data_IF_792570442776
#
_entry.id   IF_792570442776
#
_cell.length_a   1.000
_cell.length_b   1.000
_cell.length_c   1.000
_cell.angle_alpha   90.00
_cell.angle_beta   90.00
_cell.angle_gamma   90.00
#
_symmetry.space_group_name_H-M   'P 1'
#
loop_
_entity.id
_entity.type
_entity.pdbx_description
1 polymer ?
#
# COMPACT_ATOMS: atom_id res chain seq x y z
N UNK A 1 9.14 -17.05 9.07
CA UNK A 1 9.49 -15.51 10.04
C UNK A 1 9.43 -14.10 9.12
N UNK A 2 8.47 -13.76 8.37
CA UNK A 2 9.17 -12.51 7.79
C UNK A 2 8.04 -11.42 8.22
N UNK A 3 8.85 -9.77 8.52
CA UNK A 3 8.32 -8.25 8.67
C UNK A 3 7.66 -7.70 7.44
N UNK A 4 6.85 -7.32 7.47
CA UNK A 4 6.47 -5.84 6.29
C UNK A 4 6.01 -4.96 6.47
N UNK A 5 6.13 -3.94 6.31
CA UNK A 5 5.76 -2.66 6.24
C UNK A 5 4.04 -2.60 5.75
N UNK A 6 3.28 -1.28 6.71
CA UNK A 6 2.04 -1.39 6.62
C UNK A 6 1.81 -0.90 4.66
N UNK A 7 3.05 -0.10 4.63
CA UNK A 7 2.67 0.18 3.15
C UNK A 7 2.98 -0.53 2.06
N UNK A 8 3.77 -1.71 2.40
CA UNK A 8 3.84 -3.28 1.81
C UNK A 8 2.88 -4.00 1.55
N UNK A 9 2.00 -3.81 2.63
CA UNK A 9 0.80 -4.98 2.64
C UNK A 9 0.02 -4.27 2.18
N UNK A 10 -0.45 -2.99 2.24
CA UNK A 10 -1.43 -2.22 1.13
C UNK A 10 -1.39 -2.17 0.03
N UNK A 11 -0.47 -3.09 -0.90
CA UNK A 11 0.62 -3.18 -2.49
C UNK A 11 -0.05 -4.22 -2.56
N UNK A 12 -0.54 -5.51 -1.62
CA UNK A 12 -1.08 -6.60 -1.72
C UNK A 12 -2.54 -6.36 -2.77
N UNK A 13 -2.63 -6.94 -3.71
CA UNK A 13 -4.00 -6.70 -4.93
C UNK A 13 -4.38 -8.10 -5.45
N UNK A 14 -6.19 -8.33 -5.49
CA UNK A 14 -6.34 -9.39 -5.92
C UNK A 14 -6.01 -8.69 -7.35
N UNK A 15 -5.68 -10.20 -8.90
CA UNK A 15 -5.46 -9.44 -9.82
C UNK A 15 -6.84 -10.03 -10.57
N UNK A 16 -7.08 -8.50 -10.87
CA UNK A 16 -8.84 -9.27 -11.81
C UNK A 16 -8.84 -9.99 -12.93
N UNK A 17 -7.55 -10.19 -13.47
CA UNK A 17 -7.11 -11.19 -14.93
C UNK A 17 -7.10 -12.80 -14.07
N UNK A 18 -6.63 -13.04 -13.32
CA UNK A 18 -6.49 -13.87 -12.59
C UNK A 18 -8.14 -14.86 -11.44
N UNK A 19 -8.27 -13.33 -10.98
CA UNK A 19 -9.20 -14.10 -9.86
C UNK A 19 -10.82 -13.79 -10.86
N UNK A 20 -10.46 -12.70 -11.84
CA UNK A 20 -11.73 -13.29 -12.89
C UNK A 20 -12.17 -14.46 -13.52
N UNK A 21 -11.69 -15.40 -13.67
CA UNK A 21 -11.65 -16.59 -14.47
C UNK A 21 -12.13 -17.85 -12.98
N UNK A 22 -12.10 -17.56 -11.37
CA UNK A 22 -12.21 -18.67 -10.70
C UNK A 22 -12.88 -17.99 -9.59
N UNK A 23 -13.32 -17.18 -9.15
CA UNK A 23 -12.98 -16.74 -7.93
C UNK A 23 -13.70 -15.12 -7.80
N UNK A 24 -15.23 -15.01 -7.35
CA UNK A 24 -15.79 -13.95 -7.21
C UNK A 24 -17.15 -14.13 -5.59
N UNK A 25 -16.30 -12.89 -4.99
CA UNK A 25 -17.29 -12.73 -3.76
C UNK A 25 -18.59 -12.82 -3.59
N UNK A 26 -19.36 -12.58 -4.59
CA UNK A 26 -20.75 -12.33 -5.03
C UNK A 26 -21.88 -13.21 -4.09
N UNK A 27 -22.34 -12.17 -3.11
CA UNK A 27 -23.27 -12.58 -1.86
C UNK A 27 -22.64 -13.34 -0.95
N UNK A 28 -21.08 -12.94 -0.40
CA UNK A 28 -20.18 -14.00 0.22
C UNK A 28 -19.65 -12.84 1.88
N UNK A 29 -20.63 -11.86 1.57
CA UNK A 29 -19.83 -10.05 2.33
C UNK A 29 -20.15 -10.92 3.83
N UNK A 30 -20.82 -11.66 4.64
CA UNK A 30 -20.58 -12.08 5.81
C UNK A 30 -19.38 -13.00 6.08
N UNK A 31 -18.30 -13.24 4.87
CA UNK A 31 -17.14 -14.21 5.08
C UNK A 31 -15.82 -12.95 6.12
N UNK A 32 -16.27 -11.94 4.89
CA UNK A 32 -15.26 -10.90 5.34
C UNK A 32 -15.34 -10.01 6.68
N UNK A 33 -16.05 -10.25 7.61
CA UNK A 33 -16.30 -9.90 9.43
C UNK A 33 -17.07 -10.96 9.57
N UNK A 34 -16.96 -11.41 11.26
CA UNK A 34 -17.91 -12.30 11.68
C UNK A 34 -18.74 -11.73 12.21
N UNK A 35 -18.65 -10.37 12.49
CA UNK A 35 -19.71 -10.06 13.75
C UNK A 35 -21.07 -9.37 12.58
N UNK A 36 -20.60 -8.84 11.58
CA UNK A 36 -22.05 -7.78 11.04
C UNK A 36 -21.03 -8.12 9.31
N UNK A 37 -22.53 -8.37 8.33
CA UNK A 37 -22.33 -7.77 6.72
C UNK A 37 -21.71 -6.33 6.62
N UNK A 38 -20.97 -6.53 5.98
CA UNK A 38 -20.61 -4.96 5.27
C UNK A 38 -20.21 -5.41 3.95
N UNK A 39 -21.32 -4.70 2.92
CA UNK A 39 -22.01 -4.65 1.60
C UNK A 39 -21.04 -3.39 0.84
N UNK A 40 -19.98 -2.66 1.58
CA UNK A 40 -20.02 -1.51 0.80
C UNK A 40 -18.85 -1.94 -0.36
N UNK A 41 -18.40 -3.22 -0.52
CA UNK A 41 -17.28 -3.12 -1.62
C UNK A 41 -17.56 -3.78 -3.15
N UNK A 42 -17.26 -4.10 -3.83
CA UNK A 42 -17.12 -4.67 -5.34
C UNK A 42 -16.71 -5.78 -4.80
N UNK A 43 -17.15 -6.93 -5.99
CA UNK A 43 -17.43 -8.32 -5.99
C UNK A 43 -15.56 -8.47 -5.84
N UNK A 44 -14.11 -7.74 -6.52
CA UNK A 44 -13.03 -7.69 -6.95
C UNK A 44 -12.50 -7.15 -5.19
N UNK A 45 -12.73 -6.15 -4.75
CA UNK A 45 -12.36 -5.71 -3.18
C UNK A 45 -12.53 -6.56 -2.22
N UNK A 46 -13.79 -7.13 -2.27
CA UNK A 46 -14.25 -8.12 -1.14
C UNK A 46 -13.50 -9.60 -1.16
N UNK A 47 -13.29 -9.97 -2.78
CA UNK A 47 -12.51 -11.22 -2.98
C UNK A 47 -10.84 -10.66 -2.40
N UNK A 48 -10.30 -9.38 -2.96
CA UNK A 48 -8.92 -9.47 -2.10
C UNK A 48 -9.15 -9.41 -0.35
N UNK A 49 -10.00 -8.74 -0.04
CA UNK A 49 -10.24 -8.83 1.52
C UNK A 49 -10.76 -10.08 2.26
N UNK A 50 -10.90 -10.87 1.39
CA UNK A 50 -11.28 -12.28 1.62
C UNK A 50 -9.88 -13.57 1.46
N UNK A 51 -9.30 -12.96 0.40
CA UNK A 51 -8.09 -13.34 0.36
C UNK A 51 -6.95 -13.09 1.39
N UNK A 52 -6.80 -11.78 1.46
CA UNK A 52 -5.90 -11.41 2.39
C UNK A 52 -6.13 -12.20 4.04
N UNK A 53 -7.64 -12.35 4.26
CA UNK A 53 -8.11 -13.18 5.59
C UNK A 53 -7.53 -14.59 6.05
N UNK A 54 -7.83 -15.47 4.29
CA UNK A 54 -7.31 -16.57 4.46
C UNK A 54 -5.76 -16.45 4.51
N UNK A 55 -4.97 -15.82 3.83
CA UNK A 55 -3.57 -15.90 4.00
C UNK A 55 -2.99 -15.36 5.06
N UNK A 56 -3.66 -14.74 6.25
CA UNK A 56 -3.22 -14.24 7.44
C UNK A 56 -3.74 -15.45 8.46
N UNK A 57 -5.32 -15.89 8.22
CA UNK A 57 -6.09 -16.74 9.41
C UNK A 57 -6.18 -17.88 9.01
N UNK A 58 -6.03 -18.35 7.50
CA UNK A 58 -6.88 -19.98 7.41
C UNK A 58 -5.84 -20.57 6.18
N UNK A 59 -4.39 -20.69 6.75
CA UNK A 59 -3.08 -21.23 5.82
C UNK A 59 -3.96 -22.87 6.25
N UNK A 60 -4.90 -23.33 6.23
CA UNK A 60 -5.48 -24.77 6.16
C UNK A 60 -6.51 -24.60 5.44
N UNK A 61 -7.05 -22.98 4.87
CA UNK A 61 -8.27 -23.27 3.71
C UNK A 61 -7.97 -23.56 2.31
N UNK A 62 -8.62 -24.46 1.91
CA UNK A 62 -9.45 -25.57 0.78
C UNK A 62 -8.53 -24.12 -0.25
N UNK A 63 -8.77 -23.00 -0.64
CA UNK A 63 -8.06 -21.50 -0.88
C UNK A 63 -7.08 -21.08 -1.20
N UNK A 64 -6.10 -21.73 -0.18
CA UNK A 64 -4.75 -20.94 0.39
C UNK A 64 -3.98 -21.47 -0.71
N UNK A 65 -3.63 -22.76 -0.95
CA UNK A 65 -2.80 -22.58 -2.28
C UNK A 65 -3.59 -22.85 -3.32
N UNK A 66 -4.58 -23.03 -3.89
CA UNK A 66 -4.77 -22.24 -5.39
C UNK A 66 -4.53 -20.72 -5.52
N UNK A 67 -5.10 -20.20 -4.06
CA UNK A 67 -4.50 -18.43 -4.49
C UNK A 67 -3.13 -17.90 -4.66
N UNK A 68 -2.15 -19.01 -4.09
CA UNK A 68 -0.86 -19.24 -4.58
C UNK A 68 -0.38 -19.34 -5.70
N UNK A 69 -0.79 -20.40 -5.89
CA UNK A 69 -0.28 -21.00 -7.36
C UNK A 69 -0.72 -20.18 -8.35
N UNK A 70 -2.38 -19.71 -8.42
CA UNK A 70 -2.92 -19.06 -10.00
C UNK A 70 -2.68 -17.51 -9.59
N UNK A 71 -1.76 -17.07 -8.55
CA UNK A 71 -1.47 -15.47 -8.51
C UNK A 71 -2.96 -15.05 -8.44
N UNK A 72 -3.81 -15.18 -7.72
CA UNK A 72 -5.38 -14.48 -7.32
C UNK A 72 -4.98 -13.27 -6.68
N UNK A 73 -3.80 -13.17 -5.68
CA UNK A 73 -3.00 -12.20 -5.05
C UNK A 73 -1.68 -11.33 -6.25
N UNK A 74 -1.37 -10.51 -5.80
CA UNK A 74 -0.18 -9.85 -6.52
C UNK A 74 0.23 -8.71 -5.81
N UNK A 75 1.41 -8.61 -5.69
CA UNK A 75 2.16 -7.50 -5.28
C UNK A 75 1.89 -6.18 -6.31
N UNK A 76 1.27 -4.89 -5.99
CA UNK A 76 1.29 -4.07 -7.00
C UNK A 76 2.62 -3.23 -6.80
N UNK A 77 3.78 -3.05 -8.15
CA UNK A 77 4.99 -2.00 -8.03
C UNK A 77 4.36 -1.13 -9.18
N UNK A 78 4.05 -0.08 -9.02
CA UNK A 78 4.46 1.09 -9.91
C UNK A 78 5.51 1.30 -10.86
N UNK A 79 4.93 1.32 -11.94
CA UNK A 79 5.76 1.42 -13.53
C UNK A 79 6.66 2.52 -12.98
N UNK A 80 7.78 2.39 -13.22
CA UNK A 80 8.61 3.69 -13.33
C UNK A 80 7.97 4.69 -14.49
N UNK A 81 7.61 5.58 -13.53
CA UNK A 81 7.60 7.28 -14.78
C UNK A 81 8.88 8.17 -15.64
N UNK A 82 10.11 7.45 -14.55
CA UNK A 82 11.22 8.05 -14.48
C UNK A 82 11.03 9.95 -13.81
N UNK A 83 10.27 10.13 -13.02
CA UNK A 83 10.26 11.57 -12.63
C UNK A 83 10.92 11.84 -11.51
N UNK A 84 10.88 10.71 -10.89
CA UNK A 84 11.09 10.84 -9.15
C UNK A 84 13.14 10.16 -9.18
N UNK A 85 13.83 10.43 -8.06
CA UNK A 85 14.75 10.40 -7.72
C UNK A 85 15.33 8.82 -7.22
N UNK A 86 14.19 8.27 -6.53
CA UNK A 86 13.79 7.04 -6.09
C UNK A 86 13.08 6.27 -7.42
N UNK A 87 13.70 5.12 -7.73
CA UNK A 87 12.93 4.09 -8.94
C UNK A 87 12.16 3.29 -7.60
N UNK A 88 10.58 3.47 -8.38
CA UNK A 88 10.00 2.27 -7.64
C UNK A 88 10.28 0.81 -7.48
N UNK A 89 10.53 0.32 -6.26
CA UNK A 89 11.04 -0.99 -5.80
C UNK A 89 9.61 -1.96 -5.42
N UNK A 90 9.74 -2.98 -5.74
CA UNK A 90 9.38 -4.11 -5.36
C UNK A 90 9.16 -4.25 -3.70
N UNK A 91 8.35 -4.14 -3.02
CA UNK A 91 8.33 -4.40 -1.61
C UNK A 91 8.97 -5.30 -0.66
N UNK A 92 9.88 -5.19 0.10
CA UNK A 92 10.45 -6.34 0.88
C UNK A 92 10.41 -6.50 2.00
N UNK A 93 10.48 -7.98 2.35
CA UNK A 93 9.88 -8.48 3.97
C UNK A 93 11.22 -8.64 4.33
N UNK A 94 11.32 -8.70 5.79
CA UNK A 94 12.49 -8.63 6.39
C UNK A 94 12.62 -9.84 7.97
N UNK A 95 13.35 -10.35 7.87
CA UNK A 95 13.53 -11.21 9.02
C UNK A 95 13.65 -11.40 10.48
N UNK A 96 14.09 -10.09 10.28
CA UNK A 96 14.69 -9.51 11.76
C UNK A 96 13.56 -8.12 12.08
N UNK A 97 12.59 -7.96 13.16
CA UNK A 97 11.69 -7.25 13.64
C UNK A 97 12.78 -5.61 13.94
N UNK A 98 13.97 -6.06 14.07
CA UNK A 98 14.82 -5.01 14.60
C UNK A 98 15.34 -4.15 13.08
N UNK A 99 15.49 -4.52 12.20
CA UNK A 99 16.11 -4.63 11.27
C UNK A 99 16.12 -2.81 10.79
N UNK A 100 17.24 -2.07 10.39
CA UNK A 100 17.20 -0.93 10.22
C UNK A 100 16.07 -0.57 9.57
N UNK A 101 16.81 -0.95 8.25
CA UNK A 101 15.30 -0.88 6.76
C UNK A 101 14.15 -0.74 6.60
N UNK A 102 14.29 -1.19 7.95
CA UNK A 102 12.13 -1.56 8.23
C UNK A 102 11.44 -0.22 8.83
N UNK A 103 12.45 0.45 9.62
CA UNK A 103 12.40 1.17 10.28
C UNK A 103 12.49 3.04 9.74
N UNK A 104 14.22 2.80 8.70
CA UNK A 104 13.93 3.85 8.18
C UNK A 104 13.28 4.65 7.58
N UNK A 105 13.29 6.05 7.75
CA UNK A 105 12.30 7.01 6.86
C UNK A 105 12.01 7.06 5.23
N UNK A 106 10.95 6.96 4.72
CA UNK A 106 11.15 7.25 2.93
C UNK A 106 11.97 8.55 2.51
N UNK A 107 12.79 8.69 1.53
CA UNK A 107 13.38 9.64 1.44
C UNK A 107 13.07 9.68 -0.26
N UNK A 108 12.57 11.02 -1.46
CA UNK A 108 12.53 10.96 -2.17
C UNK A 108 12.22 12.53 -2.93
N UNK A 109 12.44 12.44 -4.22
CA UNK A 109 12.16 14.18 -4.68
C UNK A 109 11.95 13.90 -6.14
N UNK A 110 11.02 14.98 -6.65
CA UNK A 110 10.32 14.55 -8.33
C UNK A 110 11.63 15.27 -8.63
N UNK A 111 12.04 15.11 -9.96
CA UNK A 111 13.07 15.68 -10.64
C UNK A 111 12.81 16.64 -11.67
N UNK A 112 13.72 17.87 -11.73
CA UNK A 112 13.12 18.76 -12.05
C UNK A 112 12.20 18.70 -13.50
N UNK A 113 11.52 19.89 -13.97
CA UNK A 113 10.76 19.79 -14.79
C UNK A 113 11.59 20.03 -16.35
N UNK A 114 11.50 18.94 -17.34
CA UNK A 114 12.04 18.76 -18.34
C UNK A 114 13.28 18.08 -18.43
N UNK A 115 13.63 16.78 -17.08
CA UNK A 115 14.75 16.30 -17.18
C UNK A 115 14.53 14.99 -17.71
N UNK A 116 13.72 14.62 -17.74
CA UNK A 116 13.18 13.34 -18.37
C UNK A 116 13.32 13.55 -19.80
N UNK A 117 12.98 14.83 -20.30
CA UNK A 117 12.84 15.11 -21.65
C UNK A 117 14.16 15.48 -22.41
N UNK A 118 14.80 16.13 -21.63
CA UNK A 118 15.89 16.70 -22.01
C UNK A 118 17.25 15.28 -22.30
N UNK A 119 17.25 14.31 -20.92
CA UNK A 119 18.15 13.48 -20.80
C UNK A 119 17.93 12.29 -20.89
N UNK A 120 16.45 11.92 -20.74
CA UNK A 120 15.93 10.61 -21.18
C UNK A 120 15.88 9.70 -20.24
N UNK A 121 15.46 8.31 -20.19
CA UNK A 121 15.79 7.09 -19.28
C UNK A 121 16.86 6.89 -19.09
N UNK A 122 17.66 7.00 -19.93
CA UNK A 122 19.41 6.59 -19.86
C UNK A 122 20.10 7.51 -18.61
N UNK A 123 19.33 9.16 -18.66
CA UNK A 123 19.84 10.21 -18.22
C UNK A 123 19.13 10.44 -16.63
N UNK A 124 17.92 9.67 -16.57
CA UNK A 124 17.54 9.38 -15.06
C UNK A 124 18.14 8.22 -14.36
N UNK A 125 18.69 7.12 -15.21
CA UNK A 125 19.35 5.63 -14.37
C UNK A 125 20.35 6.34 -14.33
N UNK A 126 21.41 7.04 -15.10
CA UNK A 126 22.74 7.80 -14.64
C UNK A 126 22.73 8.67 -13.19
N UNK A 127 21.83 9.27 -13.63
CA UNK A 127 21.74 10.56 -12.42
C UNK A 127 21.45 9.75 -10.69
N UNK A 128 20.26 8.68 -10.73
CA UNK A 128 20.15 7.72 -9.75
C UNK A 128 21.07 6.87 -9.07
N UNK A 129 22.19 6.00 -10.12
CA UNK A 129 23.36 5.48 -10.37
C UNK A 129 24.10 6.38 -9.24
N UNK A 130 24.25 7.60 -9.74
CA UNK A 130 25.64 9.12 -9.07
C UNK A 130 24.73 9.16 -7.64
N UNK A 131 23.47 9.41 -7.76
CA UNK A 131 23.06 10.13 -6.75
C UNK A 131 23.20 8.68 -5.28
N UNK A 132 23.28 7.62 -5.48
CA UNK A 132 23.43 6.66 -4.28
C UNK A 132 24.88 5.80 -4.40
N UNK A 133 25.91 6.56 -5.58
CA UNK A 133 27.53 6.39 -5.67
C UNK A 133 28.34 7.18 -4.35
N UNK A 134 28.90 6.45 -3.73
CA UNK A 134 29.91 7.31 -2.56
C UNK A 134 31.04 7.92 -3.08
N UNK A 135 30.84 9.45 -3.02
CA UNK A 135 31.34 10.50 -3.47
C UNK A 135 32.98 10.04 -2.99
N UNK A 136 33.97 11.39 -3.02
CA UNK A 136 35.45 11.25 -2.75
C UNK A 136 35.25 11.41 -0.97
N UNK A 137 34.32 12.32 -0.43
CA UNK A 137 34.72 12.63 0.95
C UNK A 137 33.56 11.41 1.75
N UNK A 138 33.62 10.46 1.60
CA UNK A 138 32.52 9.34 1.84
C UNK A 138 30.96 9.40 2.07
N UNK A 139 30.83 10.17 1.39
CA UNK A 139 29.32 10.46 1.38
C UNK A 139 28.61 10.53 -0.09
N UNK A 140 27.54 9.74 0.26
CA UNK A 140 26.65 9.86 -1.14
C UNK A 140 25.49 11.25 -1.49
N UNK A 141 25.71 11.63 -2.62
CA UNK A 141 24.78 12.57 -2.58
C UNK A 141 23.24 13.12 -2.28
N UNK A 142 23.03 11.99 -2.30
CA UNK A 142 21.63 11.76 -1.46
C UNK A 142 21.60 12.66 -0.08
N UNK A 143 22.90 12.11 0.27
CA UNK A 143 23.14 12.46 2.33
C UNK A 143 23.35 13.89 1.97
N UNK A 144 24.05 13.99 1.26
CA UNK A 144 24.14 16.15 1.20
C UNK A 144 23.44 16.55 1.04
N UNK A 145 21.92 16.36 0.70
CA UNK A 145 21.07 16.77 -0.09
C UNK A 145 20.35 17.02 1.42
N UNK A 146 20.42 16.17 1.94
CA UNK A 146 19.78 16.14 3.65
C UNK A 146 20.16 17.49 4.89
N UNK A 147 21.30 17.48 4.42
CA UNK A 147 22.44 18.04 5.22
C UNK A 147 22.29 19.69 4.46
N UNK A 148 23.13 19.77 3.47
CA UNK A 148 23.27 20.84 2.57
C UNK A 148 22.70 20.72 1.27
N UNK A 149 21.56 21.41 1.17
CA UNK A 149 20.57 21.35 -0.28
C UNK A 149 21.04 22.31 -1.18
N UNK A 150 21.74 23.66 -0.96
CA UNK A 150 22.30 24.33 -1.96
C UNK A 150 23.35 23.82 -2.33
N UNK A 151 24.61 23.12 -1.77
CA UNK A 151 25.74 22.31 -2.17
C UNK A 151 25.26 21.66 -3.56
N UNK A 152 24.15 20.65 -2.55
CA UNK A 152 23.48 18.95 -3.97
C UNK A 152 22.75 19.86 -4.84
N UNK A 153 22.59 21.21 -5.07
CA UNK A 153 21.89 22.17 -6.12
C UNK A 153 22.89 22.12 -6.63
N UNK A 154 23.77 22.78 -6.39
CA UNK A 154 25.00 23.15 -6.91
C UNK A 154 25.82 21.95 -7.97
N UNK A 155 26.08 21.10 -7.40
CA UNK A 155 26.85 19.65 -7.89
C UNK A 155 25.62 19.65 -9.53
N UNK A 156 24.47 19.60 -8.89
CA UNK A 156 23.45 19.22 -10.16
C UNK A 156 23.12 19.76 -11.10
N UNK A 157 23.68 21.18 -10.96
CA UNK A 157 23.63 21.82 -11.85
C UNK A 157 24.87 22.04 -12.83
N UNK A 158 25.93 21.52 -11.77
CA UNK A 158 27.35 21.61 -12.92
C UNK A 158 27.09 19.95 -13.88
N UNK A 159 26.75 18.93 -13.12
CA UNK A 159 26.32 17.81 -13.90
C UNK A 159 25.24 17.49 -15.00
N UNK A 160 24.23 18.20 -14.43
CA UNK A 160 22.89 18.33 -15.77
C UNK A 160 22.90 19.87 -15.96
N UNK A 161 23.03 20.69 -16.45
CA UNK A 161 22.94 22.36 -16.44
C UNK A 161 21.27 22.53 -17.18
N UNK A 162 20.82 21.78 -17.96
CA UNK A 162 19.91 22.20 -18.94
C UNK A 162 18.73 22.11 -18.12
N UNK A 163 18.53 22.06 -17.00
CA UNK A 163 17.32 21.59 -16.39
C UNK A 163 17.83 23.30 -14.83
N UNK A 164 16.58 23.44 -14.28
CA UNK A 164 16.67 24.03 -13.09
C UNK A 164 16.19 23.41 -11.94
N UNK A 165 17.29 23.20 -10.69
CA UNK A 165 17.21 22.17 -9.76
C UNK A 165 16.76 22.98 -8.20
N UNK A 166 16.26 24.77 -8.32
CA UNK A 166 15.92 25.46 -7.53
C UNK A 166 14.84 24.94 -6.76
N UNK A 167 13.94 24.49 -7.81
CA UNK A 167 12.63 24.15 -7.53
C UNK A 167 12.60 22.70 -5.96
N UNK A 168 13.68 21.83 -6.45
CA UNK A 168 13.69 20.28 -5.78
C UNK A 168 13.59 21.03 -4.18
N UNK A 169 13.01 19.80 -3.64
CA UNK A 169 11.99 19.45 -2.65
C UNK A 169 12.78 18.46 -2.30
N UNK A 170 13.44 18.00 -0.90
CA UNK A 170 13.66 16.56 -0.29
C UNK A 170 11.96 16.28 0.30
N UNK A 171 11.20 15.28 -0.07
CA UNK A 171 10.49 14.54 0.56
C UNK A 171 10.64 13.32 1.55
N UNK A 172 10.44 14.10 3.08
CA UNK A 172 10.77 13.08 4.03
C UNK A 172 9.32 12.49 4.60
N UNK A 173 8.77 10.57 4.22
CA UNK A 173 7.91 10.63 5.03
C UNK A 173 8.21 9.84 6.07
N UNK A 174 7.64 9.69 7.08
CA UNK A 174 7.86 8.84 8.11
C UNK A 174 7.70 7.10 7.57
N UNK A 175 8.72 6.18 7.95
CA UNK A 175 8.16 4.89 7.70
C UNK A 175 6.83 4.88 8.36
N UNK A 176 5.97 4.02 7.58
CA UNK A 176 4.69 4.19 8.22
C UNK A 176 4.62 2.97 9.64
N UNK A 177 5.95 2.57 10.11
CA UNK A 177 6.18 1.40 10.21
C UNK A 177 6.25 0.19 10.42
N UNK A 178 6.72 -0.93 11.01
CA UNK A 178 5.96 -2.16 11.97
C UNK A 178 4.97 -2.17 12.36
N UNK A 179 3.89 -2.13 11.76
CA UNK A 179 2.75 -1.99 12.10
C UNK A 179 2.21 -1.99 13.45
N UNK A 180 1.74 -0.20 13.62
CA UNK A 180 1.32 0.30 14.74
C UNK A 180 0.27 0.89 14.52
N UNK A 181 -0.75 -0.48 14.49
CA UNK A 181 -2.31 0.19 14.22
C UNK A 181 -2.32 1.26 15.42
N UNK A 182 -3.10 2.02 14.97
CA UNK A 182 -3.52 2.70 16.38
C UNK A 182 -4.55 2.40 17.45
N UNK A 183 -5.00 1.30 16.90
CA UNK A 183 -5.56 0.14 18.16
C UNK A 183 -4.77 -0.55 17.94
N UNK A 184 -4.43 -1.02 19.70
CA UNK A 184 -3.67 -2.03 20.13
C UNK A 184 -4.47 -3.06 20.15
N UNK A 185 -5.78 -3.90 20.21
CA UNK A 185 -6.71 -4.45 20.85
C UNK A 185 -7.53 -4.92 18.82
N UNK A 186 -7.78 -6.31 19.26
CA UNK A 186 -8.85 -6.70 18.34
C UNK A 186 -10.30 -6.11 18.42
N UNK A 187 -10.34 -5.68 20.42
CA UNK A 187 -11.62 -4.75 20.83
C UNK A 187 -11.49 -3.37 20.36
N UNK A 188 -10.85 -3.08 20.57
CA UNK A 188 -10.39 -1.72 19.84
C UNK A 188 -10.68 -1.32 18.39
N UNK A 189 -10.65 -2.56 17.48
CA UNK A 189 -10.63 -2.65 16.36
C UNK A 189 -12.38 -2.83 16.13
N UNK A 190 -12.88 -3.76 16.78
CA UNK A 190 -13.89 -3.73 16.86
C UNK A 190 -15.00 -2.17 17.08
N UNK A 191 -14.53 -1.91 17.93
CA UNK A 191 -15.20 -0.84 18.32
C UNK A 191 -15.34 0.43 17.23
N UNK A 192 -13.99 0.45 16.04
CA UNK A 192 -13.73 1.25 15.27
C UNK A 192 -14.58 0.86 14.05
N UNK A 193 -15.12 -0.76 13.97
CA UNK A 193 -15.55 -1.03 13.01
C UNK A 193 -17.44 -0.46 13.36
N UNK A 194 -17.62 -0.81 14.26
CA UNK A 194 -19.10 -0.48 14.62
C UNK A 194 -18.66 1.33 14.65
N UNK A 195 -18.03 1.98 15.00
CA UNK A 195 -18.07 3.36 15.14
C UNK A 195 -18.23 3.42 13.37
N UNK A 196 -17.62 3.21 12.83
CA UNK A 196 -17.66 3.44 11.19
C UNK A 196 -19.15 3.91 10.56
N UNK A 197 -20.06 2.21 10.87
CA UNK A 197 -20.99 1.57 10.58
C UNK A 197 -22.16 2.83 11.04
N UNK A 198 -21.98 2.93 12.45
CA UNK A 198 -22.88 3.93 13.26
C UNK A 198 -22.83 5.27 12.43
N UNK A 199 -21.56 5.69 12.01
CA UNK A 199 -21.36 6.97 11.32
C UNK A 199 -21.59 7.21 9.96
N UNK A 200 -21.38 5.65 8.88
CA UNK A 200 -22.29 5.75 7.76
C UNK A 200 -23.81 6.22 7.65
N UNK A 201 -24.45 4.91 8.95
CA UNK A 201 -25.93 5.23 8.82
C UNK A 201 -26.31 6.66 9.27
N UNK A 202 -25.51 7.28 10.23
CA UNK A 202 -26.28 8.65 10.83
C UNK A 202 -25.48 9.23 9.22
N UNK A 203 -24.92 9.72 8.71
CA UNK A 203 -24.51 10.18 7.48
C UNK A 203 -25.47 9.98 6.27
N UNK A 204 -26.31 8.64 6.01
CA UNK A 204 -27.06 8.71 4.68
C UNK A 204 -28.42 8.96 5.57
N UNK A 205 -28.71 9.06 6.86
CA UNK A 205 -30.31 9.75 7.00
C UNK A 205 -30.04 10.58 7.64
N UNK A 206 -29.14 11.14 8.11
CA UNK A 206 -29.40 13.06 8.78
C UNK A 206 -28.43 13.84 7.87
N UNK A 207 -27.37 13.41 6.97
CA UNK A 207 -26.55 14.28 6.77
C UNK A 207 -27.15 14.78 4.82
N UNK A 208 -27.42 13.55 4.47
CA UNK A 208 -27.32 13.25 2.98
C UNK A 208 -29.11 13.55 2.26
N UNK A 209 -29.50 13.96 1.48
CA UNK A 209 -30.78 14.11 0.76
C UNK A 209 -31.15 12.44 -0.21
N UNK A 210 -32.75 12.04 0.25
CA UNK A 210 -33.01 11.11 -0.42
C UNK A 210 -32.46 10.68 -1.71
N UNK A 211 -31.89 11.45 -2.39
CA UNK A 211 -31.38 11.45 -4.19
C UNK A 211 -30.12 11.43 -3.57
N UNK A 212 -29.13 11.60 -2.44
CA UNK A 212 -28.13 11.41 -2.69
C UNK A 212 -28.15 9.99 -1.81
N UNK A 213 -28.69 9.76 -0.82
CA UNK A 213 -29.02 8.31 -0.50
C UNK A 213 -29.16 7.15 -1.51
N UNK A 214 -30.23 7.17 -2.37
CA UNK A 214 -30.08 6.25 -3.54
C UNK A 214 -29.05 6.42 -4.03
N UNK A 215 -28.10 7.43 -4.56
CA UNK A 215 -27.33 7.25 -5.41
C UNK A 215 -25.89 6.53 -4.89
N UNK A 216 -25.81 7.04 -3.56
CA UNK A 216 -24.35 5.76 -2.85
C UNK A 216 -24.94 4.38 -2.22
N UNK A 217 -26.72 4.52 -2.16
CA UNK A 217 -26.50 3.22 -2.16
C UNK A 217 -26.77 2.03 -3.65
N UNK A 218 -26.65 2.85 -4.56
CA UNK A 218 -26.64 2.44 -5.96
C UNK A 218 -24.93 2.38 -6.36
N UNK A 219 -24.49 2.81 -5.79
CA UNK A 219 -22.80 3.08 -6.35
C UNK A 219 -21.39 2.63 -5.30
N UNK A 220 -22.02 2.41 -3.84
CA UNK A 220 -20.90 2.12 -3.03
C UNK A 220 -19.97 0.49 -3.13
N UNK A 221 -20.85 -0.01 -3.95
CA UNK A 221 -20.21 -1.34 -3.93
C UNK A 221 -18.98 -0.91 -5.82
N UNK A 222 -19.34 0.42 -6.26
CA UNK A 222 -18.32 0.64 -7.62
C UNK A 222 -16.77 1.02 -6.98
N UNK A 223 -15.81 0.16 -7.55
CA UNK A 223 -14.78 0.49 -7.54
C UNK A 223 -13.64 1.40 -8.30
N UNK A 224 -14.71 2.15 -8.88
CA UNK A 224 -14.28 3.10 -9.67
C UNK A 224 -15.40 4.43 -10.14
N UNK A 225 -14.86 5.45 -10.34
CA UNK A 225 -15.86 6.48 -10.18
C UNK A 225 -15.75 7.24 -11.88
N UNK A 226 -15.66 6.38 -12.49
CA UNK A 226 -15.27 7.19 -14.08
C UNK A 226 -16.96 6.48 -14.67
N UNK A 227 -17.68 7.50 -14.66
CA UNK A 227 -18.47 7.75 -15.94
C UNK A 227 -19.87 7.73 -15.48
N UNK A 228 -19.87 8.00 -13.73
CA UNK A 228 -20.93 7.61 -12.85
C UNK A 228 -22.08 8.31 -13.44
N UNK A 229 -23.22 8.30 -13.67
CA UNK A 229 -24.57 9.31 -13.70
C UNK A 229 -25.61 8.91 -12.91
N UNK A 230 -26.58 10.02 -12.15
CA UNK A 230 -27.70 9.33 -11.55
C UNK A 230 -28.65 10.80 -11.91
N UNK A 231 -29.92 9.76 -11.99
CA UNK A 231 -31.05 11.05 -11.99
C UNK A 231 -31.38 11.51 -11.19
N UNK A 232 -31.22 13.17 -11.46
CA UNK A 232 -31.50 14.00 -10.74
C UNK A 232 -30.88 14.69 -9.91
N UNK A 233 -28.99 14.14 -10.37
CA UNK A 233 -27.57 14.88 -9.73
C UNK A 233 -26.98 14.73 -11.09
N UNK A 234 -26.19 15.62 -10.69
CA UNK A 234 -24.94 16.47 -11.28
C UNK A 234 -23.85 15.93 -11.18
N UNK A 235 -23.18 15.51 -12.19
CA UNK A 235 -22.17 14.42 -12.62
C UNK A 235 -20.81 14.95 -11.26
N UNK A 236 -20.82 16.12 -11.39
CA UNK A 236 -19.39 16.26 -10.37
C UNK A 236 -20.16 16.84 -8.94
N UNK A 237 -21.40 16.90 -8.49
CA UNK A 237 -21.78 16.81 -6.93
C UNK A 237 -21.94 15.18 -6.76
N UNK A 238 -22.07 14.12 -7.71
CA UNK A 238 -22.08 12.70 -7.93
C UNK A 238 -20.62 12.32 -7.00
N UNK A 239 -19.60 12.88 -8.35
CA UNK A 239 -18.33 12.37 -8.16
C UNK A 239 -18.33 12.75 -6.91
N UNK A 240 -17.97 14.20 -6.72
CA UNK A 240 -17.93 14.82 -4.70
C UNK A 240 -18.61 13.84 -3.66
N UNK A 241 -19.56 12.90 -4.01
CA UNK A 241 -20.23 12.50 -3.22
C UNK A 241 -19.68 10.98 -3.00
N UNK A 242 -19.11 10.22 -3.97
CA UNK A 242 -19.09 9.13 -3.87
C UNK A 242 -17.44 9.33 -3.83
N UNK A 243 -16.76 10.47 -3.75
CA UNK A 243 -15.21 11.06 -3.24
C UNK A 243 -15.07 10.60 -2.05
N UNK A 244 -16.42 11.58 -0.95
CA UNK A 244 -16.46 11.67 0.10
C UNK A 244 -16.79 10.09 0.90
N UNK A 245 -17.50 9.55 0.12
CA UNK A 245 -17.99 8.33 0.56
C UNK A 245 -17.08 7.43 0.94
N UNK A 246 -16.02 7.06 -0.20
CA UNK A 246 -14.81 6.55 -0.64
C UNK A 246 -13.92 6.92 0.35
N UNK A 247 -13.77 8.07 0.62
CA UNK A 247 -12.43 8.18 1.45
C UNK A 247 -12.95 8.36 3.30
N UNK A 248 -14.37 8.81 3.50
CA UNK A 248 -14.64 8.78 4.72
C UNK A 248 -14.91 6.96 5.33
N UNK A 249 -15.43 6.48 4.65
CA UNK A 249 -15.92 5.36 4.98
C UNK A 249 -15.51 4.00 4.31
N UNK A 250 -15.51 3.62 3.01
CA UNK A 250 -15.06 2.75 2.54
C UNK A 250 -13.05 2.63 2.72
N UNK A 251 -12.49 3.42 2.58
CA UNK A 251 -11.24 3.42 2.77
C UNK A 251 -10.64 2.98 3.58
N UNK A 252 -11.31 3.86 5.20
CA UNK A 252 -10.97 3.59 6.47
C UNK A 252 -11.42 2.11 6.93
N UNK A 253 -12.71 1.72 6.17
CA UNK A 253 -13.14 0.54 6.55
C UNK A 253 -12.08 -0.79 5.93
N UNK A 254 -12.10 -0.76 4.93
CA UNK A 254 -11.02 -1.53 4.37
C UNK A 254 -9.56 -1.36 5.31
N UNK A 255 -9.05 -0.48 5.81
CA UNK A 255 -8.06 -0.42 6.90
C UNK A 255 -8.00 -1.62 7.80
N UNK A 256 -9.74 -0.62 8.55
CA UNK A 256 -9.66 -1.47 9.68
C UNK A 256 -10.23 -3.16 9.17
N UNK A 257 -10.64 -3.80 8.61
CA UNK A 257 -10.71 -5.15 7.99
C UNK A 257 -9.58 -5.73 8.14
N UNK A 258 -8.13 -5.22 7.37
CA UNK A 258 -7.01 -5.69 7.62
C UNK A 258 -6.04 -5.67 8.89
N UNK A 259 -6.58 -4.75 9.72
CA UNK A 259 -5.71 -4.62 10.96
C UNK A 259 -6.52 -5.43 11.54
N UNK A 260 -7.92 -5.94 11.33
CA UNK A 260 -8.11 -7.07 12.70
C UNK A 260 -7.80 -8.26 11.94
N UNK A 261 -7.68 -8.39 10.68
CA UNK A 261 -7.38 -9.83 10.36
C UNK A 261 -6.05 -9.81 10.89
N UNK A 262 -5.02 -9.08 10.69
CA UNK A 262 -3.76 -9.14 11.39
C UNK A 262 -3.72 -9.02 12.58
N UNK A 263 -4.54 -8.77 13.84
CA UNK A 263 -4.59 -8.44 15.17
C UNK A 263 -5.07 -9.92 15.62
N UNK A 264 -6.15 -10.26 14.99
CA UNK A 264 -6.71 -11.96 15.30
C UNK A 264 -5.43 -12.96 14.81
N UNK A 265 -4.26 -12.66 13.70
CA UNK A 265 -3.96 -13.56 13.44
C UNK A 265 -2.72 -13.54 14.28
N UNK A 266 -2.19 -12.37 14.94
CA UNK A 266 -0.95 -12.20 16.09
C UNK A 266 -1.82 -12.92 17.37
N UNK A 267 -2.93 -12.39 18.09
CA UNK A 267 -3.72 -12.81 18.86
C UNK A 267 -3.54 -14.69 19.11
N UNK A 268 -3.30 -15.02 17.98
CA UNK A 268 -3.07 -16.77 17.56
C UNK A 268 -2.24 -16.90 17.36
N UNK A 269 -1.29 -16.38 17.75
CA UNK A 269 0.31 -16.49 17.26
C UNK A 269 0.32 -17.12 15.53
N UNK A 270 -0.45 -16.63 14.81
CA UNK A 270 -0.14 -17.01 13.27
C UNK A 270 0.25 -15.95 12.27
N UNK A 271 0.31 -14.79 12.91
CA UNK A 271 0.52 -13.89 12.18
C UNK A 271 1.83 -14.04 11.00
N UNK A 272 2.32 -15.60 11.31
CA UNK A 272 3.49 -15.97 10.23
C UNK A 272 3.42 -16.28 8.64
N UNK A 273 3.22 -15.27 8.29
CA UNK A 273 3.18 -15.35 6.43
C UNK A 273 4.55 -16.06 6.41
N UNK A 274 4.35 -17.32 5.38
CA UNK A 274 5.46 -18.09 4.75
C UNK A 274 6.29 -16.86 4.09
N UNK A 275 7.62 -16.98 4.29
CA UNK A 275 8.51 -16.50 3.01
C UNK A 275 8.46 -16.76 1.77
N UNK A 276 8.43 -18.19 1.35
CA UNK A 276 7.91 -18.76 0.20
C UNK A 276 6.62 -17.66 -0.07
N UNK A 277 5.71 -18.38 0.81
CA UNK A 277 4.47 -17.43 0.12
C UNK A 277 4.63 -15.66 -0.44
N UNK A 278 5.19 -15.45 0.89
CA UNK A 278 5.76 -13.74 0.36
C UNK A 278 6.22 -13.54 -1.05
N UNK A 279 7.44 -14.66 -1.48
CA UNK A 279 8.17 -14.22 -2.63
C UNK A 279 7.01 -14.88 -4.07
N UNK A 280 5.97 -15.36 -3.35
CA UNK A 280 5.08 -15.77 -4.75
C UNK A 280 4.34 -14.74 -5.02
N UNK A 281 3.90 -13.91 -4.35
CA UNK A 281 3.27 -12.11 -4.27
C UNK A 281 3.89 -11.50 -4.57
N UNK A 282 4.97 -11.81 -4.87
CA UNK A 282 6.59 -10.94 -5.20
C UNK A 282 7.13 -10.15 -4.72
N UNK A 283 7.02 -10.31 -3.38
CA UNK A 283 7.90 -9.50 -1.97
C UNK A 283 9.11 -10.06 -2.36
N UNK A 284 10.24 -9.32 -2.03
CA UNK A 284 11.73 -9.60 -1.97
C UNK A 284 12.30 -9.67 -1.01
N UNK A 285 13.53 -10.31 -0.55
CA UNK A 285 13.84 -10.30 0.68
C UNK A 285 14.28 -8.97 1.11
N UNK A 286 15.06 -8.33 2.33
CA UNK A 286 15.44 -7.29 2.70
C UNK A 286 16.93 -7.39 2.37
N UNK A 287 17.61 -6.42 2.00
CA UNK A 287 18.94 -6.43 1.46
C UNK A 287 20.22 -6.16 2.72
N UNK A 288 19.24 -5.73 4.16
CA UNK A 288 20.26 -5.12 4.75
C UNK A 288 20.62 -5.99 5.53
N UNK A 289 22.07 -6.10 6.37
CA UNK A 289 22.53 -7.06 6.91
C UNK A 289 21.88 -7.93 8.10
N UNK A 290 21.32 -7.06 9.09
CA UNK A 290 20.61 -7.08 9.78
C UNK A 290 19.58 -8.18 9.63
N UNK A 291 19.09 -8.63 8.49
CA UNK A 291 18.16 -9.28 7.69
C UNK A 291 18.95 -10.83 6.94
N UNK A 292 20.54 -10.28 6.30
CA UNK A 292 21.02 -11.06 6.18
C UNK A 292 22.11 -12.36 6.80
N UNK A 293 22.43 -11.71 8.20
CA UNK A 293 22.78 -12.35 9.15
C UNK A 293 21.87 -13.73 9.64
N UNK A 294 20.86 -13.48 9.91
CA UNK A 294 19.80 -14.37 10.50
C UNK A 294 19.62 -15.49 9.49
N UNK A 295 20.38 -16.04 8.18
CA UNK A 295 20.73 -17.12 7.59
C UNK A 295 21.56 -17.93 8.15
N UNK A 296 22.71 -17.28 8.68
CA UNK A 296 24.32 -18.63 9.16
C UNK A 296 23.81 -18.82 10.52
N UNK A 297 22.70 -18.19 11.68
CA UNK A 297 22.25 -18.79 12.78
C UNK A 297 21.31 -20.29 12.79
N UNK A 298 20.99 -20.55 11.80
CA UNK A 298 20.69 -22.21 11.96
C UNK A 298 20.86 -23.16 10.95
N UNK A 299 22.11 -22.98 10.40
CA UNK A 299 22.75 -23.84 9.88
C UNK A 299 24.10 -24.24 10.25
N UNK A 300 24.17 -23.40 11.26
CA UNK A 300 25.51 -24.28 12.22
C UNK A 300 25.26 -24.77 13.72
N UNK A 301 24.30 -25.43 13.94
CA UNK A 301 23.64 -26.25 14.83
C UNK A 301 22.72 -27.48 14.50
#
# INVERSE_FOLDING_TARGET
MAFITKYNFKRIHADPKTVGKGLMMENCEELLYPNQVIDWFSDLEATRLFLCKILLLEPGHALFTQMIHQKWLKIYTPADNFRRATKPKAPSYHTNKACEGLHQPFRDFELPVGFVEIYGEAGVTRFRKWLNSVDKDGQKPFDVFEHNPERFKIKCEALWPQVSWHSVLLERKENSGVHVFHYSTVEEIHDYINYLMAQYTRWLNNVLTDTECKAVETFKRRSTQKGLSFPGMDNQALSKLMATFQREFKNRMTNALLAYYYKVAEKNHSDDVDKEVLEHLGFKPCGHEDCSLHKLSLADF
#
